data_IF_091621258915
#
_entry.id   IF_091621258915
#
_cell.length_a   1.000
_cell.length_b   1.000
_cell.length_c   1.000
_cell.angle_alpha   90.00
_cell.angle_beta   90.00
_cell.angle_gamma   90.00
#
_symmetry.space_group_name_H-M   'P 1'
#
loop_
_entity.id
_entity.type
_entity.pdbx_description
1 polymer ?
#
# COMPACT_ATOMS: atom_id res chain seq x y z
N UNK A 1 0.19 9.53 -10.13
CA UNK A 1 -1.01 9.52 -9.03
C UNK A 1 -1.12 9.23 -7.45
N UNK A 2 0.12 8.09 -7.40
CA UNK A 2 -0.15 7.77 -6.17
C UNK A 2 0.49 8.91 -4.76
N UNK A 3 1.15 9.48 -4.94
CA UNK A 3 2.44 10.53 -3.75
C UNK A 3 2.11 11.59 -3.99
N UNK A 4 1.40 11.97 -5.35
CA UNK A 4 0.86 13.76 -5.86
C UNK A 4 2.34 14.53 -5.50
N UNK A 5 3.60 14.00 -5.46
CA UNK A 5 4.96 14.36 -5.47
C UNK A 5 5.85 14.79 -6.36
N UNK A 6 7.16 15.53 -6.66
CA UNK A 6 8.13 15.55 -7.37
C UNK A 6 9.09 14.32 -7.44
N UNK A 7 8.92 13.65 -8.53
CA UNK A 7 9.65 12.38 -8.48
C UNK A 7 10.99 12.79 -8.47
N UNK A 8 11.65 13.57 -8.49
CA UNK A 8 12.88 14.13 -8.18
C UNK A 8 13.75 13.98 -6.81
N UNK A 9 12.64 14.00 -6.07
CA UNK A 9 12.56 14.22 -4.39
C UNK A 9 12.15 12.82 -3.73
N UNK A 10 11.01 11.85 -4.12
CA UNK A 10 10.31 10.92 -3.81
C UNK A 10 12.01 9.84 -3.73
N UNK A 11 11.61 9.37 -2.17
CA UNK A 11 12.74 8.20 -2.21
C UNK A 11 12.46 7.01 -2.50
N UNK A 12 12.91 6.70 -3.39
CA UNK A 12 13.00 4.88 -4.34
C UNK A 12 12.80 3.81 -3.38
N UNK A 13 13.54 4.04 -2.18
CA UNK A 13 13.84 3.21 -0.54
C UNK A 13 12.18 3.10 0.22
N UNK A 14 11.45 4.27 0.04
CA UNK A 14 10.36 3.95 0.48
C UNK A 14 9.40 4.29 0.17
N UNK A 15 9.26 4.57 -1.06
CA UNK A 15 8.10 4.45 -2.21
C UNK A 15 7.89 3.48 -3.21
N UNK A 16 8.90 2.55 -3.63
CA UNK A 16 9.11 1.49 -4.27
C UNK A 16 9.80 0.73 -3.28
N UNK A 17 10.06 -0.20 -2.27
CA UNK A 17 10.75 -1.14 -2.16
C UNK A 17 11.82 -2.20 -2.46
N UNK A 18 10.57 -2.56 -3.12
CA UNK A 18 10.76 -3.86 -4.13
C UNK A 18 11.74 -3.32 -5.21
N UNK A 19 11.33 -2.43 -6.31
CA UNK A 19 12.24 -1.90 -7.47
C UNK A 19 13.79 -1.54 -6.79
N UNK A 20 13.97 -0.90 -5.58
CA UNK A 20 14.75 -0.28 -4.82
C UNK A 20 16.04 -1.48 -4.58
N UNK A 21 15.32 -2.57 -3.89
CA UNK A 21 16.70 -3.31 -4.01
C UNK A 21 16.58 -4.64 -5.04
N UNK A 22 15.84 -4.66 -6.07
CA UNK A 22 16.38 -4.93 -7.29
C UNK A 22 17.31 -4.19 -8.08
N UNK A 23 17.22 -3.06 -8.05
CA UNK A 23 18.00 -2.01 -8.79
C UNK A 23 19.80 -2.43 -8.27
N UNK A 24 19.53 -3.35 -6.69
CA UNK A 24 20.66 -2.86 -6.30
C UNK A 24 21.40 -4.40 -6.28
N UNK A 25 20.42 -5.13 -6.45
CA UNK A 25 21.04 -6.55 -6.72
C UNK A 25 21.69 -6.79 -8.48
N UNK A 26 20.78 -6.41 -9.04
CA UNK A 26 21.08 -6.75 -10.71
C UNK A 26 21.21 -5.74 -11.42
N UNK A 27 21.99 -6.59 -12.24
CA UNK A 27 23.13 -5.89 -13.62
C UNK A 27 22.39 -4.70 -14.65
N UNK A 28 21.09 -5.22 -14.53
CA UNK A 28 20.14 -4.26 -15.36
C UNK A 28 18.62 -4.32 -14.83
N UNK A 29 17.88 -3.59 -15.54
CA UNK A 29 16.43 -3.42 -14.85
C UNK A 29 15.67 -4.68 -15.64
N UNK A 30 15.85 -5.38 -16.87
CA UNK A 30 14.94 -6.09 -17.36
C UNK A 30 15.47 -7.67 -16.34
N UNK A 31 16.39 -7.62 -16.02
CA UNK A 31 16.60 -8.84 -15.38
C UNK A 31 15.97 -8.71 -13.99
N UNK A 32 16.12 -7.40 -13.19
CA UNK A 32 15.27 -7.19 -11.80
C UNK A 32 13.63 -7.28 -11.93
N UNK A 33 12.82 -6.65 -13.29
CA UNK A 33 11.97 -7.35 -13.18
C UNK A 33 11.77 -8.74 -13.40
N UNK A 34 12.67 -9.07 -14.19
CA UNK A 34 12.16 -11.09 -14.43
C UNK A 34 12.49 -11.83 -13.16
N UNK A 35 13.60 -11.47 -12.53
CA UNK A 35 12.93 -11.77 -10.86
C UNK A 35 11.86 -11.65 -10.05
N UNK A 36 11.59 -9.96 -9.92
CA UNK A 36 10.20 -9.93 -9.68
C UNK A 36 8.79 -10.78 -10.27
N UNK A 37 8.52 -10.89 -11.19
CA UNK A 37 8.09 -11.69 -12.21
C UNK A 37 8.18 -13.37 -11.65
N UNK A 38 8.91 -13.97 -11.67
CA UNK A 38 9.76 -15.35 -11.17
C UNK A 38 9.13 -15.63 -9.59
N UNK A 39 9.15 -14.65 -8.85
CA UNK A 39 8.81 -14.73 -7.43
C UNK A 39 7.37 -14.43 -7.26
N UNK A 40 6.64 -13.48 -8.40
CA UNK A 40 5.39 -13.41 -8.05
C UNK A 40 4.32 -14.54 -8.64
N UNK A 41 4.98 -15.55 -9.53
CA UNK A 41 4.72 -16.87 -9.46
C UNK A 41 4.40 -17.71 -9.12
N UNK A 42 5.84 -17.65 -8.20
CA UNK A 42 5.93 -18.82 -7.31
C UNK A 42 5.02 -18.46 -6.27
N UNK A 43 4.04 -17.73 -5.98
CA UNK A 43 2.93 -17.30 -5.09
C UNK A 43 1.70 -16.70 -5.84
N UNK A 44 1.00 -17.35 -6.85
CA UNK A 44 -0.08 -16.43 -7.33
C UNK A 44 -0.94 -15.99 -6.11
N UNK A 45 -1.08 -14.76 -6.47
CA UNK A 45 -2.63 -13.54 -5.98
C UNK A 45 -3.67 -13.70 -7.05
N UNK A 46 -4.63 -14.47 -6.51
CA UNK A 46 -5.83 -14.90 -7.02
C UNK A 46 -6.63 -13.61 -7.06
N UNK A 47 -6.49 -13.23 -6.23
CA UNK A 47 -7.60 -12.06 -5.21
C UNK A 47 -7.16 -10.81 -6.39
N UNK A 48 -8.31 -9.53 -6.25
CA UNK A 48 -7.70 -8.01 -6.59
C UNK A 48 -7.12 -7.83 -6.15
N UNK A 49 -6.00 -7.14 -7.01
CA UNK A 49 -5.00 -6.37 -6.35
C UNK A 49 -5.34 -4.95 -5.34
N UNK A 50 -6.99 -4.79 -5.98
CA UNK A 50 -7.62 -3.60 -5.45
C UNK A 50 -9.04 -3.53 -5.19
N UNK A 51 -9.36 -3.66 -3.89
CA UNK A 51 -10.63 -3.76 -3.41
C UNK A 51 -11.10 -2.73 -2.79
N UNK A 52 -12.42 -2.63 -3.53
CA UNK A 52 -13.35 -1.41 -1.92
C UNK A 52 -14.18 -2.02 -1.26
N UNK A 53 -15.06 -1.42 -0.54
CA UNK A 53 -16.10 -1.94 0.50
C UNK A 53 -17.35 -1.54 -0.48
N UNK A 54 -18.67 -2.40 -0.60
CA UNK A 54 -19.62 -1.71 -1.03
C UNK A 54 -20.59 -0.70 -0.07
N UNK A 55 -20.52 0.59 -0.32
CA UNK A 55 -21.17 1.56 0.07
C UNK A 55 -19.60 2.81 -0.04
N UNK A 56 -18.52 2.50 -0.36
CA UNK A 56 -17.37 2.79 -0.27
C UNK A 56 -16.55 2.81 0.75
N UNK A 57 -14.89 2.90 0.84
CA UNK A 57 -14.03 2.85 1.40
C UNK A 57 -14.21 3.87 2.63
N UNK A 58 -15.08 4.94 2.58
CA UNK A 58 -15.15 5.98 3.86
C UNK A 58 -15.89 5.06 4.78
N UNK A 59 -16.80 4.10 4.50
CA UNK A 59 -17.78 3.66 5.72
C UNK A 59 -16.87 3.21 6.72
N UNK A 60 -15.83 2.45 6.37
CA UNK A 60 -14.75 2.01 7.25
C UNK A 60 -14.46 2.67 8.63
N UNK A 61 -13.71 3.81 8.49
CA UNK A 61 -13.29 4.68 9.56
C UNK A 61 -14.79 4.94 10.29
N UNK A 62 -16.00 4.93 10.29
CA UNK A 62 -17.19 5.53 10.61
C UNK A 62 -17.79 3.72 11.13
N UNK A 63 -17.27 2.64 10.66
CA UNK A 63 -17.07 1.32 11.63
C UNK A 63 -16.81 1.31 12.71
N UNK A 64 -15.16 1.45 12.09
CA UNK A 64 -14.37 1.10 13.10
C UNK A 64 -14.47 2.52 14.23
N UNK A 65 -15.23 3.63 14.38
CA UNK A 65 -15.45 4.41 15.36
C UNK A 65 -16.81 3.64 16.61
N UNK A 66 -17.61 3.11 15.52
CA UNK A 66 -18.66 2.72 16.35
C UNK A 66 -18.40 1.46 17.32
N UNK A 67 -17.38 0.47 16.60
CA UNK A 67 -17.06 -0.42 17.49
C UNK A 67 -16.08 0.02 18.74
N UNK A 68 -15.64 0.77 18.76
CA UNK A 68 -14.66 1.82 19.66
C UNK A 68 -15.49 2.04 20.70
N UNK A 69 -16.36 3.02 20.34
CA UNK A 69 -17.68 3.41 21.08
C UNK A 69 -18.64 2.14 21.68
N UNK A 70 -18.69 1.11 21.36
CA UNK A 70 -19.30 0.10 21.88
C UNK A 70 -18.42 -0.36 22.89
N UNK A 71 -17.11 -0.59 22.64
CA UNK A 71 -15.81 -1.14 23.83
C UNK A 71 -15.69 0.20 24.99
N UNK A 72 -16.73 0.90 25.07
CA UNK A 72 -15.97 2.40 25.88
C UNK A 72 -15.48 3.44 25.65
N UNK A 73 -15.11 3.59 24.54
CA UNK A 73 -13.63 4.45 23.65
C UNK A 73 -14.63 5.68 24.02
N UNK A 74 -14.16 6.86 24.17
CA UNK A 74 -14.25 8.05 23.59
C UNK A 74 -13.48 8.88 22.60
N UNK A 75 -14.05 9.27 21.54
CA UNK A 75 -13.37 9.64 20.64
C UNK A 75 -14.08 11.38 20.54
N UNK A 76 -12.55 11.82 20.41
CA UNK A 76 -12.64 13.26 20.45
C UNK A 76 -12.39 13.87 19.16
N UNK A 77 -13.54 14.70 18.58
CA UNK A 77 -13.00 15.01 17.16
C UNK A 77 -13.00 16.66 17.42
N UNK A 78 -12.14 17.50 16.56
CA UNK A 78 -11.66 18.83 16.94
C UNK A 78 -11.15 19.25 18.06
N UNK A 79 -10.52 18.43 18.49
CA UNK A 79 -8.89 18.55 19.57
C UNK A 79 -7.58 18.22 19.03
N UNK A 80 -7.19 19.74 18.56
CA UNK A 80 -6.02 20.19 17.72
C UNK A 80 -5.22 19.62 19.14
#
# INVERSE_FOLDING_TARGET
GVYAGDAYRISMRSAVPQLFEAARTHTSLTEGVRAIQERAAAAPRTDPVFMGIEGGVGSLPLAVAASLRSRGAEIRTSTP
#
